data_IF_369032798435
#
_entry.id   IF_369032798435
#
_cell.length_a   1.000
_cell.length_b   1.000
_cell.length_c   1.000
_cell.angle_alpha   90.00
_cell.angle_beta   90.00
_cell.angle_gamma   90.00
#
_symmetry.space_group_name_H-M   'P 1'
#
loop_
_entity.id
_entity.type
_entity.pdbx_description
1 polymer ?
#
# COMPACT_ATOMS: atom_id res chain seq x y z
N UNK A 1 -21.28 -0.91 -7.38
CA UNK A 1 -22.30 -0.57 -8.48
C UNK A 1 -22.70 1.04 -8.50
N UNK A 2 -22.14 1.53 -7.52
CA UNK A 2 -22.18 3.12 -7.82
C UNK A 2 -21.24 4.00 -8.86
N UNK A 3 -20.76 3.32 -9.43
CA UNK A 3 -19.69 3.90 -10.40
C UNK A 3 -19.26 3.25 -11.60
N UNK A 4 -18.91 3.99 -12.38
CA UNK A 4 -18.18 3.73 -13.48
C UNK A 4 -16.95 3.92 -14.11
N UNK A 5 -16.50 2.85 -14.34
CA UNK A 5 -14.73 2.85 -14.30
C UNK A 5 -14.39 3.07 -15.38
N UNK A 6 -13.57 4.37 -15.64
CA UNK A 6 -12.63 5.03 -16.60
C UNK A 6 -11.41 4.17 -17.11
N UNK A 7 -10.75 3.76 -15.80
CA UNK A 7 -9.69 3.17 -16.14
C UNK A 7 -8.43 3.61 -15.17
N UNK A 8 -7.47 2.29 -15.24
CA UNK A 8 -6.86 2.05 -13.48
C UNK A 8 -5.85 3.23 -13.98
N UNK A 9 -4.97 3.86 -13.08
CA UNK A 9 -3.94 4.66 -13.15
C UNK A 9 -2.48 4.46 -12.65
N UNK A 10 -2.19 3.60 -11.72
CA UNK A 10 -1.03 2.55 -11.20
C UNK A 10 -1.18 1.68 -10.17
N UNK A 11 0.06 1.07 -10.10
CA UNK A 11 0.27 -0.10 -8.83
C UNK A 11 0.98 0.71 -8.43
N UNK A 12 0.73 1.06 -6.83
CA UNK A 12 1.85 1.00 -5.51
C UNK A 12 2.03 0.28 -4.53
N UNK A 13 2.72 -0.11 -4.69
CA UNK A 13 3.86 -0.87 -3.80
C UNK A 13 4.18 -0.23 -2.25
N UNK A 14 3.71 -1.12 -1.14
CA UNK A 14 3.84 -0.68 0.34
C UNK A 14 4.90 -0.81 0.73
N UNK A 15 5.31 0.03 2.19
CA UNK A 15 6.84 -0.82 2.48
C UNK A 15 6.22 -0.78 3.78
N UNK A 16 6.56 -1.63 4.36
CA UNK A 16 6.73 -2.32 6.21
C UNK A 16 7.40 -1.02 6.93
N UNK A 17 7.48 -0.41 8.07
CA UNK A 17 8.38 0.83 8.85
C UNK A 17 7.88 0.45 10.03
N UNK A 18 9.17 0.98 10.69
CA UNK A 18 9.60 1.32 11.70
C UNK A 18 9.64 2.84 12.11
N UNK A 19 9.77 3.22 13.70
CA UNK A 19 10.22 4.51 13.99
C UNK A 19 11.68 4.17 14.34
N UNK A 20 11.66 5.44 13.89
CA UNK A 20 13.69 6.00 13.90
C UNK A 20 14.44 5.05 14.61
N UNK A 21 13.96 5.24 16.06
CA UNK A 21 14.62 4.50 17.32
C UNK A 21 14.16 3.44 17.49
N UNK A 22 13.31 2.65 16.77
CA UNK A 22 13.44 1.14 16.67
C UNK A 22 14.77 0.19 16.54
N UNK A 23 14.75 -0.53 17.73
CA UNK A 23 16.06 -1.43 17.58
C UNK A 23 16.43 -2.69 16.51
N UNK A 24 16.06 -2.32 15.35
CA UNK A 24 16.06 -3.35 14.23
C UNK A 24 16.39 -2.61 13.26
N UNK A 25 17.62 -3.50 12.32
CA UNK A 25 18.46 -2.38 10.85
C UNK A 25 17.90 -3.31 10.05
N UNK A 26 17.90 -4.88 10.28
CA UNK A 26 17.12 -5.47 8.83
C UNK A 26 15.98 -6.01 9.17
N UNK A 27 15.15 -6.36 8.37
CA UNK A 27 14.06 -7.22 8.10
C UNK A 27 13.85 -8.52 9.70
N UNK A 28 15.02 -9.53 9.39
CA UNK A 28 14.69 -10.60 10.48
C UNK A 28 15.09 -9.91 11.38
N UNK A 29 15.71 -8.68 12.39
CA UNK A 29 15.85 -8.37 13.29
C UNK A 29 14.38 -7.64 14.06
N UNK A 30 14.09 -6.92 12.81
CA UNK A 30 12.36 -6.79 12.96
C UNK A 30 11.57 -7.58 13.39
N UNK A 31 11.13 -8.18 12.58
CA UNK A 31 10.38 -9.65 12.94
C UNK A 31 10.80 -10.29 14.58
N UNK A 32 11.87 -10.54 14.30
CA UNK A 32 12.23 -10.92 16.07
C UNK A 32 11.98 -9.94 17.28
N UNK A 33 12.27 -8.68 16.69
CA UNK A 33 11.71 -7.61 18.00
C UNK A 33 10.53 -7.46 17.76
N UNK A 34 9.60 -7.67 16.68
CA UNK A 34 8.18 -7.69 17.48
C UNK A 34 7.84 -8.87 18.00
N UNK A 35 7.84 -10.05 17.32
CA UNK A 35 7.94 -11.21 18.50
C UNK A 35 7.89 -11.15 19.81
N UNK A 36 9.29 -10.33 20.30
CA UNK A 36 9.70 -10.61 21.88
C UNK A 36 8.70 -9.89 22.33
N UNK A 37 8.20 -8.43 21.58
CA UNK A 37 7.93 -7.24 22.36
C UNK A 37 6.17 -7.02 21.55
N UNK A 38 5.49 -7.61 21.01
CA UNK A 38 4.41 -7.23 20.20
C UNK A 38 3.57 -6.63 21.30
N UNK A 39 3.10 -7.18 22.24
CA UNK A 39 2.23 -6.56 23.24
C UNK A 39 1.98 -5.23 23.55
N UNK A 40 3.70 -4.54 23.40
CA UNK A 40 3.77 -3.42 23.99
C UNK A 40 3.90 -2.49 22.73
N UNK A 41 3.75 -3.08 21.65
CA UNK A 41 3.74 -2.18 20.02
C UNK A 41 2.59 -1.73 19.75
N UNK A 42 2.57 -0.73 19.03
CA UNK A 42 1.21 -0.02 18.18
C UNK A 42 1.51 -0.21 17.22
N UNK A 43 0.85 -0.86 16.26
CA UNK A 43 0.30 -0.78 14.22
C UNK A 43 -0.12 0.37 13.97
N UNK A 44 0.23 1.57 13.54
CA UNK A 44 -0.39 3.08 13.22
C UNK A 44 -1.03 2.59 11.74
N UNK A 45 -2.04 3.07 11.31
CA UNK A 45 -2.98 3.04 10.16
C UNK A 45 -3.82 4.45 9.72
N UNK A 46 -4.01 4.39 8.66
CA UNK A 46 -4.94 5.70 8.15
C UNK A 46 -6.60 5.56 8.53
N UNK A 47 -6.71 4.69 9.27
CA UNK A 47 -8.58 4.45 9.38
C UNK A 47 -8.95 2.71 8.97
N UNK A 48 -9.33 2.48 9.62
CA UNK A 48 -9.97 1.39 9.53
C UNK A 48 -10.41 0.92 8.05
N UNK A 49 -10.55 -0.20 7.96
CA UNK A 49 -10.51 -0.60 6.30
C UNK A 49 -9.56 0.06 5.49
N UNK A 50 -8.48 1.02 5.46
CA UNK A 50 -7.76 1.51 4.91
C UNK A 50 -6.68 0.52 4.27
N UNK A 51 -5.76 0.50 3.12
CA UNK A 51 -4.63 -0.01 2.47
C UNK A 51 -3.94 -0.28 3.60
N UNK A 52 -3.06 0.80 4.53
CA UNK A 52 -2.35 0.75 5.88
C UNK A 52 -2.95 -0.28 6.98
N UNK A 53 -3.95 -0.18 6.95
CA UNK A 53 -4.34 -1.30 7.87
C UNK A 53 -4.51 -2.75 7.57
N UNK A 54 -5.15 -2.60 6.22
CA UNK A 54 -4.93 -4.54 5.30
C UNK A 54 -3.49 -4.97 5.41
N UNK A 55 -2.74 -4.07 4.85
CA UNK A 55 -1.42 -4.62 5.03
C UNK A 55 -0.96 -5.15 6.22
N UNK A 56 -1.30 -3.93 7.16
CA UNK A 56 -0.54 -4.30 8.96
C UNK A 56 -1.23 -5.81 9.33
N UNK A 57 -2.38 -5.95 8.49
CA UNK A 57 -3.38 -7.60 9.44
C UNK A 57 -2.41 -7.89 8.62
N UNK A 58 -2.41 -8.55 6.94
CA UNK A 58 -1.95 -9.27 6.69
C UNK A 58 -0.65 -9.98 6.83
N UNK A 59 0.47 -8.95 6.90
CA UNK A 59 1.47 -9.25 7.68
C UNK A 59 1.94 -9.63 8.91
N UNK A 60 0.99 -9.44 9.99
CA UNK A 60 0.85 -10.37 11.32
C UNK A 60 0.26 -11.53 10.98
N UNK A 61 -0.76 -11.47 9.96
CA UNK A 61 -1.42 -12.80 9.97
C UNK A 61 -0.03 -13.84 9.02
N UNK A 62 0.85 -13.30 8.30
CA UNK A 62 1.45 -14.25 7.51
C UNK A 62 3.03 -14.61 8.61
N UNK A 63 2.87 -13.89 9.28
CA UNK A 63 4.06 -14.13 10.25
C UNK A 63 3.41 -14.91 11.16
N UNK A 64 2.20 -14.82 12.04
CA UNK A 64 1.47 -15.51 12.65
C UNK A 64 1.65 -14.96 14.05
N UNK A 65 1.23 -13.66 14.04
CA UNK A 65 1.23 -12.68 15.19
C UNK A 65 -0.35 -11.99 15.12
N UNK A 66 -1.42 -12.82 15.06
CA UNK A 66 -2.42 -11.94 14.81
C UNK A 66 -2.38 -11.34 16.02
N UNK A 67 -3.32 -9.90 16.10
CA UNK A 67 -3.30 -9.31 17.04
C UNK A 67 -2.53 -9.34 18.41
N UNK A 68 -1.29 -9.44 17.95
CA UNK A 68 -0.52 -9.30 18.89
C UNK A 68 0.17 -7.54 19.02
N UNK A 69 0.06 -6.75 18.50
CA UNK A 69 0.33 -5.06 18.27
C UNK A 69 -1.27 -4.69 18.37
N UNK A 70 -1.64 -3.65 19.09
CA UNK A 70 -2.69 -2.75 19.18
C UNK A 70 -1.70 -1.49 18.13
N UNK A 71 -3.54 -2.03 17.50
CA UNK A 71 -3.95 -0.91 16.45
C UNK A 71 -4.21 0.31 16.52
N UNK A 72 -3.77 1.23 15.79
CA UNK A 72 -3.55 2.82 16.63
C UNK A 72 -4.74 3.52 14.83
N UNK A 73 -6.04 3.71 15.04
CA UNK A 73 -6.53 4.46 13.78
C UNK A 73 -6.40 6.06 13.54
N UNK A 74 -5.85 6.16 12.51
CA UNK A 74 -5.60 7.95 12.34
C UNK A 74 -6.42 8.01 11.18
N UNK A 75 -6.64 9.66 11.22
CA UNK A 75 -7.90 10.31 10.07
C UNK A 75 -6.68 10.27 8.88
N UNK A 76 -6.09 9.33 8.46
CA UNK A 76 -4.88 9.09 6.92
C UNK A 76 -3.96 8.97 7.29
N UNK A 77 -2.99 9.04 6.12
CA UNK A 77 -1.62 8.71 6.51
C UNK A 77 -0.63 9.72 7.15
N UNK A 78 -1.13 11.48 6.93
CA UNK A 78 -0.21 12.17 7.23
C UNK A 78 -0.03 12.47 8.77
N UNK A 79 -1.17 12.26 9.76
CA UNK A 79 -0.82 12.25 11.17
C UNK A 79 -0.14 10.88 11.10
N UNK A 80 -0.63 9.56 10.79
CA UNK A 80 -0.25 8.21 11.65
C UNK A 80 1.84 8.64 11.19
N UNK A 81 1.96 9.06 10.20
CA UNK A 81 3.19 9.08 9.65
C UNK A 81 4.16 10.37 11.22
N UNK A 82 3.37 11.24 10.83
CA UNK A 82 4.01 12.27 11.97
C UNK A 82 4.00 11.61 13.50
N UNK A 83 3.33 10.70 13.66
CA UNK A 83 3.20 9.98 15.24
C UNK A 83 4.69 8.97 15.12
N UNK A 84 4.53 8.47 13.80
CA UNK A 84 5.65 7.48 13.84
C UNK A 84 6.82 7.84 13.94
N UNK A 85 7.42 8.49 12.86
CA UNK A 85 8.36 9.88 12.88
C UNK A 85 9.06 10.59 14.55
N UNK A 86 7.65 10.93 15.49
CA UNK A 86 8.04 11.13 16.12
C UNK A 86 7.94 10.31 17.52
N UNK A 87 7.73 9.08 16.85
CA UNK A 87 8.13 7.70 17.88
C UNK A 87 6.84 7.25 18.87
N UNK A 88 5.50 8.32 18.65
CA UNK A 88 4.74 7.85 18.97
C UNK A 88 4.11 6.67 18.80
N UNK A 89 4.31 5.73 17.81
CA UNK A 89 3.64 4.32 17.52
C UNK A 89 4.91 4.25 16.95
N UNK A 90 5.05 2.57 16.73
CA UNK A 90 6.18 2.04 16.57
C UNK A 90 6.12 1.48 15.31
N UNK A 91 5.15 0.65 14.19
CA UNK A 91 5.19 -0.03 13.12
C UNK A 91 3.97 0.59 11.97
N UNK A 92 4.20 0.97 10.44
CA UNK A 92 3.27 1.61 9.88
C UNK A 92 3.29 0.46 8.75
N UNK A 93 2.62 -0.02 7.86
CA UNK A 93 2.93 -0.18 6.62
C UNK A 93 2.21 0.87 5.59
N UNK A 94 2.67 0.83 4.92
CA UNK A 94 1.91 2.22 4.15
C UNK A 94 2.43 2.12 2.44
N UNK A 95 1.67 2.64 1.46
CA UNK A 95 2.10 3.02 0.27
C UNK A 95 3.56 3.82 0.09
N UNK A 96 4.33 3.10 -1.06
CA UNK A 96 5.40 4.19 -0.90
C UNK A 96 5.62 5.03 -1.75
N UNK A 97 4.36 6.15 -2.71
CA UNK A 97 3.98 7.29 -2.72
C UNK A 97 4.30 8.04 -1.53
N UNK A 98 3.52 7.24 -0.12
CA UNK A 98 4.01 8.19 1.01
C UNK A 98 5.25 8.21 1.89
N UNK A 99 5.99 7.06 1.87
CA UNK A 99 7.38 6.43 2.67
C UNK A 99 8.20 7.26 1.84
N UNK A 100 8.32 7.02 0.01
CA UNK A 100 10.17 6.88 -0.34
C UNK A 100 10.89 8.36 0.61
N UNK A 101 9.93 9.60 0.30
CA UNK A 101 11.12 10.80 0.92
C UNK A 101 10.93 10.77 2.59
N UNK A 102 10.00 9.71 3.18
CA UNK A 102 10.56 9.74 4.66
C UNK A 102 11.64 8.60 4.69
N UNK A 103 11.80 7.90 4.12
CA UNK A 103 12.94 6.77 3.80
C UNK A 103 14.04 7.15 3.30
N UNK A 104 14.25 7.98 2.46
CA UNK A 104 15.10 8.89 1.71
C UNK A 104 15.91 10.25 2.61
N UNK A 105 14.77 10.84 3.55
CA UNK A 105 14.97 11.78 4.54
C UNK A 105 15.79 10.92 5.84
N UNK A 106 15.82 9.73 6.11
CA UNK A 106 15.97 8.99 6.90
C UNK A 106 15.27 9.00 8.19
N UNK A 107 14.33 9.59 8.44
CA UNK A 107 13.13 10.10 9.51
C UNK A 107 12.00 8.66 9.53
N UNK A 108 12.48 7.61 8.97
CA UNK A 108 11.73 5.65 9.60
C UNK A 108 12.56 5.34 8.85
N UNK A 109 12.36 3.95 9.63
CA UNK A 109 13.46 2.87 8.77
C UNK A 109 12.20 2.05 8.66
N UNK A 110 12.73 1.70 7.08
CA UNK A 110 11.98 0.72 6.10
C UNK A 110 12.55 -0.74 6.26
N UNK A 111 11.78 -1.69 6.04
CA UNK A 111 12.28 -2.96 6.56
C UNK A 111 11.87 -3.92 5.22
N UNK A 112 10.99 -3.89 4.82
CA UNK A 112 10.00 -4.79 3.23
C UNK A 112 9.62 -4.34 2.31
N UNK A 113 9.78 -4.26 1.30
CA UNK A 113 8.67 -3.80 0.35
C UNK A 113 7.55 -5.15 0.04
N UNK A 114 5.91 -4.58 -0.13
CA UNK A 114 5.30 -5.93 -0.19
C UNK A 114 4.62 -6.47 -1.52
N UNK A 115 5.51 -5.77 -2.58
CA UNK A 115 5.44 -6.75 -3.51
C UNK A 115 6.27 -7.97 -3.61
N UNK A 116 6.03 -9.10 -5.00
CA UNK A 116 6.15 -10.60 -4.87
C UNK A 116 8.02 -10.68 -5.19
N UNK A 117 8.42 -9.39 -5.66
CA UNK A 117 9.78 -9.06 -5.57
C UNK A 117 10.06 -7.82 -5.24
N UNK A 118 11.81 -7.78 -5.06
CA UNK A 118 12.38 -6.51 -4.71
C UNK A 118 11.88 -5.21 -5.59
N UNK A 119 11.81 -3.59 -5.59
CA UNK A 119 12.21 -3.06 -6.52
C UNK A 119 13.41 -2.26 -7.01
N UNK A 120 13.87 -3.19 -7.50
CA UNK A 120 15.60 -3.22 -7.90
C UNK A 120 15.43 -2.16 -8.97
N UNK A 121 14.76 -1.50 -9.98
CA UNK A 121 14.63 -0.76 -10.37
C UNK A 121 15.00 0.61 -9.70
N UNK A 122 13.89 0.99 -8.57
CA UNK A 122 14.02 2.36 -7.77
C UNK A 122 15.17 2.23 -6.51
N UNK A 123 15.46 3.68 -7.04
CA UNK A 123 16.98 3.93 -6.31
C UNK A 123 17.37 3.73 -5.23
N UNK A 124 15.93 4.07 -3.81
CA UNK A 124 16.43 3.47 -2.92
C UNK A 124 15.53 2.30 -2.41
N UNK A 125 14.28 2.26 -3.11
CA UNK A 125 13.53 1.19 -2.32
C UNK A 125 13.98 -0.17 -2.99
N UNK A 126 15.28 -0.41 -3.85
CA UNK A 126 15.76 -1.48 -4.42
C UNK A 126 16.85 -2.08 -3.22
N UNK A 127 17.08 -1.36 -1.82
CA UNK A 127 17.91 -2.13 -0.94
C UNK A 127 17.55 -2.43 0.23
N UNK A 128 16.08 -2.56 0.02
CA UNK A 128 14.81 -3.38 0.76
C UNK A 128 14.17 -4.47 0.29
N UNK A 129 14.17 -6.11 1.15
CA UNK A 129 13.88 -7.21 0.20
C UNK A 129 12.32 -7.03 0.18
N UNK A 130 12.24 -7.85 -0.74
CA UNK A 130 10.34 -8.31 -0.44
C UNK A 130 9.91 -9.39 0.82
N UNK A 131 8.75 -8.93 0.93
CA UNK A 131 7.93 -9.90 2.40
C UNK A 131 8.45 -11.63 1.76
N UNK A 132 7.77 -11.66 0.54
CA UNK A 132 7.90 -13.07 -0.19
C UNK A 132 9.81 -13.61 0.34
N UNK A 133 10.78 -12.97 -0.46
CA UNK A 133 11.99 -12.90 -0.07
C UNK A 133 12.23 -13.49 1.60
N UNK A 134 11.55 -12.69 2.36
CA UNK A 134 11.72 -12.84 3.70
C UNK A 134 11.40 -14.10 4.18
N UNK A 135 10.66 -14.94 3.13
CA UNK A 135 9.72 -15.94 3.47
C UNK A 135 8.28 -16.19 4.07
N UNK A 136 7.77 -15.24 3.54
CA UNK A 136 6.02 -14.82 3.45
C UNK A 136 5.75 -15.04 2.33
N UNK A 137 5.60 -16.38 1.48
CA UNK A 137 5.37 -17.17 0.42
C UNK A 137 4.10 -16.74 -0.17
N UNK A 138 3.43 -16.20 -1.32
CA UNK A 138 2.64 -16.04 -1.74
C UNK A 138 2.35 -14.39 -1.04
N UNK A 139 2.64 -13.41 -0.41
CA UNK A 139 3.15 -12.38 -0.16
C UNK A 139 3.35 -11.28 -1.30
N UNK A 140 2.22 -10.80 -1.79
CA UNK A 140 2.57 -10.00 -2.94
C UNK A 140 0.74 -9.04 -2.81
N UNK A 141 0.98 -7.98 -2.36
CA UNK A 141 -0.01 -6.69 -2.55
C UNK A 141 0.79 -5.58 -2.53
N UNK A 142 0.03 -5.31 -3.32
CA UNK A 142 0.12 -3.49 -3.95
C UNK A 142 -1.29 -2.83 -3.89
N UNK A 143 -1.75 -1.51 -3.70
CA UNK A 143 -2.73 -0.78 -3.86
C UNK A 143 -2.70 -0.22 -5.15
N UNK A 144 -4.12 -0.45 -5.44
CA UNK A 144 -4.18 0.64 -7.21
C UNK A 144 -5.17 1.84 -6.88
N UNK A 145 -4.60 2.96 -7.91
CA UNK A 145 -5.54 3.80 -8.29
C UNK A 145 -6.03 3.69 -9.51
N UNK A 146 -7.45 4.33 -10.04
CA UNK A 146 -8.26 4.28 -10.41
C UNK A 146 -9.16 5.54 -10.51
N UNK A 147 -9.59 5.88 -11.97
CA UNK A 147 -10.56 6.71 -11.96
C UNK A 147 -11.88 6.08 -12.46
N UNK A 148 -12.78 7.31 -11.69
CA UNK A 148 -14.32 6.72 -11.79
C UNK A 148 -14.85 7.92 -12.21
N UNK A 149 -16.16 7.63 -12.30
CA UNK A 149 -17.53 8.52 -12.43
C UNK A 149 -18.59 8.16 -11.89
N UNK A 150 -19.71 9.05 -10.87
CA UNK A 150 -20.67 8.50 -10.76
C UNK A 150 -21.41 7.46 -11.96
N UNK A 151 -22.68 6.79 -11.27
CA UNK A 151 -23.04 6.15 -11.97
C UNK A 151 -24.20 6.79 -12.89
N UNK A 152 -24.40 6.17 -13.89
CA UNK A 152 -25.53 6.96 -14.61
C UNK A 152 -24.19 8.34 -15.45
N UNK A 153 -23.34 8.91 -15.44
CA UNK A 153 -22.42 9.46 -16.26
C UNK A 153 -22.47 9.14 -17.65
N UNK A 154 -22.80 10.39 -18.45
CA UNK A 154 -23.43 10.10 -20.24
C UNK A 154 -22.02 9.88 -20.86
N UNK A 155 -22.26 8.97 -21.44
CA UNK A 155 -21.28 7.91 -22.33
C UNK A 155 -20.42 8.84 -23.41
N UNK A 156 -20.50 10.67 -23.89
CA UNK A 156 -19.62 11.52 -24.36
C UNK A 156 -18.79 11.91 -23.07
N UNK A 157 -19.16 11.26 -21.76
CA UNK A 157 -18.18 12.47 -20.85
C UNK A 157 -17.19 11.44 -20.52
N UNK A 158 -17.65 9.57 -20.47
CA UNK A 158 -17.03 8.88 -20.01
C UNK A 158 -15.74 8.94 -21.03
N UNK A 159 -16.27 9.17 -22.28
CA UNK A 159 -15.56 8.76 -23.44
C UNK A 159 -14.36 9.56 -23.10
N UNK A 160 -14.35 10.92 -23.01
CA UNK A 160 -13.86 12.26 -23.02
C UNK A 160 -12.39 12.59 -21.89
N UNK A 161 -13.37 11.75 -20.62
CA UNK A 161 -12.34 11.41 -19.23
C UNK A 161 -11.83 10.13 -19.40
N UNK A 162 -11.56 9.65 -20.21
CA UNK A 162 -10.85 8.21 -20.44
C UNK A 162 -9.70 8.65 -21.45
N UNK A 163 -9.99 9.03 -22.47
CA UNK A 163 -9.38 9.82 -23.24
C UNK A 163 -8.36 10.42 -22.68
N UNK A 164 -8.71 11.43 -22.24
CA UNK A 164 -7.60 11.97 -21.28
C UNK A 164 -7.22 11.63 -19.91
N UNK A 165 -7.58 10.67 -19.90
CA UNK A 165 -6.71 9.69 -19.09
C UNK A 165 -5.82 8.86 -19.93
N UNK A 166 -5.79 7.95 -20.63
CA UNK A 166 -5.29 8.14 -21.41
C UNK A 166 -4.06 8.34 -22.57
N UNK A 167 -4.19 9.79 -22.66
CA UNK A 167 -3.49 10.79 -22.77
C UNK A 167 -2.31 11.06 -21.56
N UNK A 168 -2.85 11.21 -20.38
CA UNK A 168 -1.60 11.58 -19.64
C UNK A 168 -0.82 10.22 -18.89
N UNK A 169 -1.60 9.17 -19.14
CA UNK A 169 -0.85 7.95 -18.78
C UNK A 169 0.31 7.47 -19.53
N UNK A 170 0.19 8.26 -20.45
CA UNK A 170 1.77 8.71 -21.80
C UNK A 170 2.65 9.33 -21.57
N UNK A 171 2.19 10.18 -20.94
CA UNK A 171 3.31 11.74 -20.24
C UNK A 171 4.31 11.24 -19.41
N UNK A 172 5.49 11.44 -20.72
CA UNK A 172 6.45 11.11 -19.95
C UNK A 172 7.29 11.45 -18.03
N UNK A 173 6.55 13.27 -17.89
CA UNK A 173 6.72 13.88 -16.65
C UNK A 173 6.23 13.18 -15.79
N UNK A 174 4.49 13.05 -16.32
CA UNK A 174 4.10 11.96 -15.33
C UNK A 174 4.22 10.67 -14.47
N UNK A 175 4.92 9.98 -15.95
CA UNK A 175 5.40 8.62 -15.62
C UNK A 175 6.65 8.44 -14.58
N UNK A 176 7.37 9.60 -14.93
CA UNK A 176 8.82 9.84 -14.29
C UNK A 176 8.17 9.83 -12.69
N UNK A 177 7.48 10.98 -12.58
CA UNK A 177 7.32 11.43 -11.19
C UNK A 177 6.25 9.87 -10.12
N UNK A 178 5.86 9.10 -10.96
CA UNK A 178 5.04 8.11 -10.24
C UNK A 178 6.51 6.51 -10.09
N UNK A 179 6.98 7.06 -11.11
CA UNK A 179 8.35 6.23 -10.60
C UNK A 179 9.37 6.46 -9.36
N UNK A 180 9.62 7.62 -9.68
CA UNK A 180 10.10 8.25 -8.56
C UNK A 180 9.90 8.38 -7.02
N UNK A 181 8.45 7.95 -7.05
CA UNK A 181 7.71 7.44 -5.70
C UNK A 181 7.08 6.12 -5.89
N UNK A 182 8.03 5.31 -6.25
CA UNK A 182 7.95 3.43 -6.33
C UNK A 182 6.67 3.27 -6.62
N UNK A 183 5.81 4.45 -7.09
CA UNK A 183 4.66 3.66 -8.67
C UNK A 183 5.13 3.10 -9.41
N UNK A 184 4.29 2.02 -10.12
CA UNK A 184 4.32 1.72 -11.30
C UNK A 184 2.89 2.30 -12.22
N UNK A 185 3.05 3.10 -13.45
CA UNK A 185 2.17 3.36 -14.10
C UNK A 185 1.73 2.29 -14.87
N UNK A 186 0.15 2.27 -15.27
CA UNK A 186 -0.67 1.32 -15.80
C UNK A 186 -0.30 0.66 -17.54
N UNK A 187 -0.45 0.31 -18.21
CA UNK A 187 0.15 0.48 -19.67
C UNK A 187 -0.48 -0.95 -20.36
N UNK A 188 -1.04 -1.96 -19.26
CA UNK A 188 -2.42 -2.76 -19.80
C UNK A 188 -3.67 -2.51 -20.26
N UNK A 189 -4.62 -3.37 -20.55
CA UNK A 189 -5.76 -3.43 -20.61
C UNK A 189 -6.59 -2.58 -19.53
N UNK A 190 -5.82 -2.95 -18.61
CA UNK A 190 -6.65 -2.19 -17.09
C UNK A 190 -6.94 -0.47 -17.25
N UNK A 191 -6.31 -0.38 -18.28
CA UNK A 191 -6.25 1.30 -18.71
C UNK A 191 -7.77 1.45 -19.68
N UNK A 192 -8.58 0.55 -19.53
CA UNK A 192 -9.89 0.74 -20.60
C UNK A 192 -10.67 0.44 -20.04
N UNK A 193 -11.80 1.03 -19.61
CA UNK A 193 -13.20 0.79 -18.38
C UNK A 193 -13.52 -0.83 -17.83
N UNK A 194 -13.78 -1.60 -18.97
CA UNK A 194 -13.86 -3.24 -18.72
C UNK A 194 -12.56 -3.66 -18.64
N UNK A 195 -11.14 -3.65 -18.80
CA UNK A 195 -10.37 -4.28 -18.36
C UNK A 195 -10.00 -3.62 -16.68
N UNK A 196 -10.15 -2.38 -16.44
CA UNK A 196 -10.67 -1.98 -14.85
C UNK A 196 -11.58 -2.57 -14.02
N UNK A 197 -12.57 -2.56 -14.72
CA UNK A 197 -13.88 -3.35 -14.14
C UNK A 197 -13.16 -4.42 -13.41
N UNK A 198 -12.96 -5.43 -14.42
CA UNK A 198 -12.69 -6.60 -14.19
C UNK A 198 -11.50 -6.97 -12.99
N UNK A 199 -10.46 -6.27 -13.39
CA UNK A 199 -9.19 -5.88 -12.17
C UNK A 199 -10.08 -5.93 -10.64
N UNK A 200 -10.46 -4.72 -10.58
CA UNK A 200 -11.27 -4.64 -9.29
C UNK A 200 -12.22 -5.55 -8.63
N UNK A 201 -13.30 -6.12 -9.71
CA UNK A 201 -13.83 -7.58 -9.38
C UNK A 201 -12.65 -8.27 -8.45
N UNK A 202 -12.25 -8.79 -9.21
CA UNK A 202 -11.14 -9.73 -8.71
C UNK A 202 -10.59 -9.39 -7.51
N UNK A 203 -9.98 -8.13 -7.82
CA UNK A 203 -9.34 -7.45 -6.09
C UNK A 203 -10.31 -7.89 -4.92
N UNK A 204 -11.25 -7.74 -5.01
CA UNK A 204 -12.75 -7.55 -3.98
C UNK A 204 -13.23 -8.97 -3.56
N UNK A 205 -12.81 -10.00 -4.44
CA UNK A 205 -13.02 -10.96 -4.43
C UNK A 205 -11.93 -11.88 -3.40
N UNK A 206 -10.70 -11.66 -3.83
CA UNK A 206 -9.26 -11.65 -3.32
C UNK A 206 -9.12 -11.32 -2.10
N UNK A 207 -9.84 -10.43 -1.33
CA UNK A 207 -9.42 -9.40 -0.37
C UNK A 207 -10.75 -9.74 0.75
N UNK A 208 -11.41 -10.51 -0.05
CA UNK A 208 -13.20 -10.70 0.63
C UNK A 208 -12.45 -11.13 2.29
N UNK A 209 -11.84 -12.38 2.13
CA UNK A 209 -11.65 -13.10 2.93
C UNK A 209 -10.70 -12.80 4.37
N UNK A 210 -9.71 -11.80 3.80
CA UNK A 210 -8.83 -10.92 4.49
C UNK A 210 -9.88 -9.81 5.42
N UNK A 211 -10.41 -9.54 4.36
CA UNK A 211 -11.58 -8.35 5.27
C UNK A 211 -12.70 -8.85 6.18
N UNK A 212 -13.14 -10.43 5.46
CA UNK A 212 -14.08 -11.04 6.92
C UNK A 212 -13.59 -11.45 7.92
N UNK A 213 -11.64 -11.91 8.04
CA UNK A 213 -11.20 -12.18 8.78
C UNK A 213 -11.09 -11.35 9.99
N UNK A 214 -10.57 -9.88 9.68
CA UNK A 214 -10.30 -8.77 9.81
C UNK A 214 -11.40 -8.05 10.93
N UNK A 215 -12.80 -8.24 10.85
CA UNK A 215 -14.01 -7.92 11.57
C UNK A 215 -14.49 -6.67 10.70
N UNK A 216 -15.29 -6.20 11.53
CA UNK A 216 -16.06 -4.98 10.96
C UNK A 216 -15.30 -3.49 11.07
N UNK A 217 -15.11 -3.06 9.13
CA UNK A 217 -14.73 -2.03 8.96
C UNK A 217 -15.13 -0.35 9.13
N UNK A 218 -16.63 -0.20 8.84
CA UNK A 218 -16.92 1.33 8.68
C UNK A 218 -18.36 0.84 9.60
N UNK A 219 -18.92 1.47 10.09
CA UNK A 219 -20.50 1.40 10.43
C UNK A 219 -20.84 2.70 9.40
#
# INVERSE_FOLDING_TARGET
EDFEFLGMINDVPMTLLGKPQLPANTYRDFEAYIRANGGKLNLAHAGLGSASHLCGLMWQSAVKLDKSMTTIAYRGTGPAMNDLIGGQVDVMCDQTTNTTAQIEGGRVKAFAVTTAKPLSGHPTLKHYPSLQEMGLKGFDLTIWHGLYAPKGTPAPVLKTLNDALLKALKDPEFIKKQEEQGALVVTDNRMTPDGHKKFVTAQIDKLKTVIDAAGQYAD
#
